data_IF_967759314671
#
_entry.id   IF_967759314671
#
_cell.length_a   1.000
_cell.length_b   1.000
_cell.length_c   1.000
_cell.angle_alpha   90.00
_cell.angle_beta   90.00
_cell.angle_gamma   90.00
#
_symmetry.space_group_name_H-M   'P 1'
#
loop_
_entity.id
_entity.type
_entity.pdbx_description
1 polymer ?
#
# COMPACT_ATOMS: atom_id res chain seq x y z
N UNK A 1 1.79 31.01 -4.45
CA UNK A 1 0.94 29.86 -4.37
C UNK A 1 1.71 28.74 -4.01
N UNK A 2 2.05 28.39 -2.66
CA UNK A 2 2.67 26.88 -2.52
C UNK A 2 2.19 26.15 -3.40
N UNK A 3 3.07 25.40 -3.34
CA UNK A 3 3.19 23.98 -3.93
C UNK A 3 2.85 22.37 -3.02
N UNK A 4 1.69 22.18 -2.72
CA UNK A 4 1.21 21.39 -2.37
C UNK A 4 1.97 20.26 -2.25
N UNK A 5 2.32 19.32 -1.25
CA UNK A 5 3.40 18.26 -1.12
C UNK A 5 2.76 17.63 -1.28
N UNK A 6 2.56 16.48 -2.34
CA UNK A 6 2.42 15.27 -2.91
C UNK A 6 2.85 14.43 -1.64
N UNK A 7 1.92 13.28 -0.94
CA UNK A 7 2.23 12.74 -0.13
C UNK A 7 2.35 11.36 -0.69
N UNK A 8 3.62 10.68 -0.75
CA UNK A 8 3.64 9.38 -1.43
C UNK A 8 3.43 8.39 -0.24
N UNK A 9 2.49 7.55 -0.10
CA UNK A 9 2.55 5.68 0.34
C UNK A 9 2.85 4.55 -0.12
N UNK A 10 2.79 3.67 0.68
CA UNK A 10 2.82 2.35 0.42
C UNK A 10 2.00 1.51 1.36
N UNK A 11 0.98 1.05 0.97
CA UNK A 11 -0.30 0.22 1.24
C UNK A 11 -0.14 -1.38 1.46
N UNK A 12 0.00 -1.53 2.24
CA UNK A 12 0.25 -2.95 2.80
C UNK A 12 -1.16 -3.68 2.19
N UNK A 13 -1.05 -5.33 1.46
CA UNK A 13 -2.45 -5.52 0.98
C UNK A 13 -3.49 -5.77 1.67
N UNK A 14 -3.47 -6.04 3.75
CA UNK A 14 -4.58 -6.14 3.88
C UNK A 14 -5.34 -4.86 3.75
N UNK A 15 -4.65 -4.13 4.05
CA UNK A 15 -5.62 -2.36 4.52
C UNK A 15 -5.96 -2.12 2.68
N UNK A 16 -5.26 -2.72 1.44
CA UNK A 16 -6.20 -2.38 0.03
C UNK A 16 -7.61 -3.36 -0.11
N UNK A 17 -6.95 -4.26 0.15
CA UNK A 17 -8.22 -5.15 0.58
C UNK A 17 -9.15 -4.73 1.27
N UNK A 18 -9.39 -4.50 2.45
CA UNK A 18 -10.34 -3.88 3.40
C UNK A 18 -10.78 -2.60 3.26
N UNK A 19 -10.04 -1.85 2.22
CA UNK A 19 -10.35 -0.76 1.63
C UNK A 19 -11.60 -0.80 -0.01
N UNK A 20 -11.22 -2.03 -0.41
CA UNK A 20 -11.75 -2.02 -1.68
C UNK A 20 -12.82 -2.82 -1.41
N UNK A 21 -13.01 -3.73 -0.54
CA UNK A 21 -14.17 -4.62 -0.42
C UNK A 21 -15.22 -3.89 0.53
N UNK A 22 -14.01 -3.60 2.21
CA UNK A 22 -15.36 -3.34 2.91
C UNK A 22 -15.51 -2.10 3.88
N UNK A 23 -14.57 -1.27 3.40
CA UNK A 23 -14.93 0.29 3.25
C UNK A 23 -14.12 0.83 4.91
N UNK A 24 -14.80 1.41 5.53
CA UNK A 24 -14.54 1.86 7.01
C UNK A 24 -13.59 2.77 6.98
N UNK A 25 -12.39 2.94 7.60
CA UNK A 25 -11.58 3.90 7.91
C UNK A 25 -10.61 3.08 6.53
N UNK A 26 -10.20 2.36 6.47
CA UNK A 26 -9.10 1.96 5.40
C UNK A 26 -9.94 2.60 3.55
N UNK A 27 -11.31 2.75 3.82
CA UNK A 27 -12.27 3.08 2.93
C UNK A 27 -11.89 4.94 2.60
N UNK A 28 -11.52 5.40 3.81
CA UNK A 28 -11.23 6.47 3.69
C UNK A 28 -9.95 7.50 2.58
N UNK A 29 -9.30 6.15 2.65
CA UNK A 29 -7.74 6.28 1.37
C UNK A 29 -8.60 6.44 -0.16
N UNK A 30 -9.37 5.80 -0.13
CA UNK A 30 -9.87 5.25 -1.59
C UNK A 30 -9.79 6.82 -2.16
N UNK A 31 -10.74 7.88 -1.63
CA UNK A 31 -10.93 9.10 -2.43
C UNK A 31 -9.52 10.02 -2.10
N UNK A 32 -8.87 9.91 -1.24
CA UNK A 32 -7.56 10.52 -1.18
C UNK A 32 -6.14 10.38 -2.16
N UNK A 33 -6.31 9.08 -3.01
CA UNK A 33 -5.68 8.43 -3.55
C UNK A 33 -6.69 9.16 -5.29
N UNK A 34 -8.00 8.86 -5.00
CA UNK A 34 -8.46 9.31 -6.43
C UNK A 34 -8.27 10.86 -6.73
N UNK A 35 -8.51 11.59 -5.65
CA UNK A 35 -8.42 12.95 -5.50
C UNK A 35 -6.97 13.68 -6.10
N UNK A 36 -5.63 12.81 -5.81
CA UNK A 36 -4.64 12.92 -5.83
C UNK A 36 -3.52 13.53 -4.48
N UNK A 37 -4.91 13.55 -3.37
CA UNK A 37 -4.13 13.95 -2.15
C UNK A 37 -3.07 13.24 -1.96
N UNK A 38 -3.17 11.87 -1.69
CA UNK A 38 -2.20 11.16 -1.68
C UNK A 38 -1.95 10.36 -3.40
N UNK A 39 -0.71 9.93 -3.45
CA UNK A 39 0.01 8.97 -4.55
C UNK A 39 0.64 7.28 -4.02
N UNK A 40 -0.51 6.57 -4.16
CA UNK A 40 0.51 5.12 -3.78
C UNK A 40 1.00 5.05 -4.55
N UNK A 41 1.98 3.87 -3.97
CA UNK A 41 3.34 3.47 -4.54
C UNK A 41 3.05 2.17 -4.81
N UNK A 42 3.66 1.37 -5.84
CA UNK A 42 3.21 -0.20 -5.90
C UNK A 42 4.39 -0.66 -6.51
N UNK A 43 5.20 -1.62 -6.69
CA UNK A 43 5.95 -2.26 -6.98
C UNK A 43 5.24 -3.34 -7.78
N UNK A 44 5.90 -3.85 -9.13
CA UNK A 44 5.22 -5.12 -9.50
C UNK A 44 4.69 -6.35 -8.56
N UNK A 45 5.86 -6.63 -7.91
CA UNK A 45 5.17 -7.49 -6.68
C UNK A 45 4.79 -7.30 -5.84
N UNK A 46 4.08 -5.87 -5.24
CA UNK A 46 3.63 -5.40 -5.09
C UNK A 46 1.77 -5.76 -5.25
N UNK A 47 1.74 -5.41 -6.92
CA UNK A 47 0.50 -5.45 -7.66
C UNK A 47 0.46 -6.90 -7.62
N UNK A 48 1.12 -7.74 -7.68
CA UNK A 48 1.22 -9.59 -7.99
C UNK A 48 0.67 -9.82 -6.58
N UNK A 49 1.35 -9.34 -5.43
CA UNK A 49 0.66 -9.78 -3.85
C UNK A 49 -0.82 -9.09 -3.91
N UNK A 50 -1.06 -7.92 -4.23
CA UNK A 50 -2.77 -7.78 -4.32
C UNK A 50 -3.87 -8.77 -5.01
N UNK A 51 -3.10 -9.01 -6.60
CA UNK A 51 -3.97 -9.73 -7.38
C UNK A 51 -4.17 -10.96 -6.78
N UNK A 52 -3.04 -11.64 -6.25
CA UNK A 52 -2.98 -13.49 -5.45
C UNK A 52 -3.63 -12.78 -4.51
N UNK A 53 -3.76 -12.43 -3.38
CA UNK A 53 -5.09 -12.47 -2.13
C UNK A 53 -6.30 -11.90 -2.51
N UNK A 54 -6.64 -11.24 -3.80
CA UNK A 54 -8.04 -11.15 -4.13
C UNK A 54 -8.61 -12.61 -5.04
N UNK A 55 -7.29 -13.28 -5.07
CA UNK A 55 -8.41 -14.93 -5.22
C UNK A 55 -8.66 -15.36 -4.36
N UNK A 56 -8.51 -15.61 -3.01
CA UNK A 56 -9.02 -15.74 -2.13
C UNK A 56 -10.19 -16.33 -1.99
N UNK A 57 -10.51 -17.64 -2.11
CA UNK A 57 -12.16 -17.72 -1.75
C UNK A 57 -12.61 -17.04 -0.23
N UNK A 58 -12.23 -16.41 0.14
CA UNK A 58 -12.95 -16.14 1.49
C UNK A 58 -13.51 -14.84 0.89
N UNK A 59 -13.18 -13.84 -0.52
CA UNK A 59 -13.43 -12.94 -0.80
C UNK A 59 -14.33 -13.12 -1.44
N UNK A 60 -14.98 -14.26 -2.27
CA UNK A 60 -15.74 -14.44 -3.48
C UNK A 60 -15.99 -13.69 -4.45
N UNK A 61 -14.58 -13.18 -4.85
CA UNK A 61 -14.86 -12.47 -6.47
C UNK A 61 -14.70 -13.08 -7.62
N UNK A 62 -14.78 -13.26 -8.61
CA UNK A 62 -14.88 -13.29 -9.44
C UNK A 62 -14.11 -12.90 -10.14
N UNK A 63 -13.24 -13.58 -11.56
CA UNK A 63 -12.07 -12.83 -12.32
C UNK A 63 -12.48 -11.23 -12.85
N UNK A 64 -13.45 -11.04 -13.21
CA UNK A 64 -14.13 -9.72 -13.93
C UNK A 64 -14.31 -8.68 -12.85
N UNK A 65 -14.92 -9.24 -11.07
CA UNK A 65 -14.36 -8.12 -10.35
C UNK A 65 -12.73 -7.78 -9.83
N UNK A 66 -12.25 -8.69 -10.29
CA UNK A 66 -10.51 -8.69 -9.41
C UNK A 66 -10.09 -7.39 -11.14
N UNK A 67 -10.46 -7.62 -12.02
CA UNK A 67 -10.10 -7.21 -13.17
C UNK A 67 -10.63 -5.72 -13.40
N UNK A 68 -11.85 -5.54 -12.74
CA UNK A 68 -12.23 -4.29 -12.22
C UNK A 68 -11.38 -3.68 -11.33
N UNK A 69 -11.34 -4.44 -10.25
CA UNK A 69 -10.99 -3.65 -8.76
C UNK A 69 -9.22 -2.96 -9.73
N UNK A 70 -8.51 -4.00 -10.28
CA UNK A 70 -6.95 -4.04 -10.60
C UNK A 70 -6.96 -2.21 -11.36
N UNK A 71 -8.17 -2.69 -12.90
CA UNK A 71 -7.66 -1.39 -13.83
C UNK A 71 -8.69 -0.26 -13.75
N UNK A 72 -9.24 -0.09 -12.55
CA UNK A 72 -10.07 0.68 -12.48
C UNK A 72 -10.16 1.88 -11.27
N UNK A 73 -9.60 0.74 -10.16
CA UNK A 73 -9.42 1.50 -8.47
C UNK A 73 -7.94 2.07 -8.30
N UNK A 74 -6.78 0.60 -8.97
CA UNK A 74 -5.53 0.64 -8.43
C UNK A 74 -4.79 1.38 -9.23
N UNK A 75 -4.55 0.64 -10.40
CA UNK A 75 -3.74 1.39 -12.03
C UNK A 75 -3.94 1.98 -12.48
N UNK A 76 -4.97 2.83 -12.22
CA UNK A 76 -5.01 4.66 -12.67
C UNK A 76 -4.37 5.35 -11.66
N UNK A 77 -4.22 5.58 -11.01
CA UNK A 77 -3.97 6.28 -9.70
C UNK A 77 -2.38 5.87 -8.86
N UNK A 78 -2.30 4.49 -9.24
CA UNK A 78 -1.02 3.91 -8.47
C UNK A 78 0.44 4.15 -9.07
N UNK A 79 1.14 5.16 -8.53
CA UNK A 79 2.65 5.06 -9.11
C UNK A 79 3.19 3.54 -8.94
N UNK A 80 4.00 2.77 -10.61
CA UNK A 80 4.49 1.65 -10.28
C UNK A 80 5.94 2.56 -10.19
N UNK A 81 6.67 1.26 -9.02
CA UNK A 81 7.91 2.05 -8.54
C UNK A 81 8.55 0.76 -9.05
N UNK A 82 9.73 0.59 -10.04
CA UNK A 82 10.78 -0.48 -10.17
C UNK A 82 11.65 -0.84 -8.66
N UNK A 83 12.11 -1.69 -8.15
CA UNK A 83 12.66 -2.16 -6.99
C UNK A 83 13.65 -2.94 -7.67
N UNK A 84 14.81 -3.42 -7.44
CA UNK A 84 16.49 -4.01 -7.33
C UNK A 84 15.81 -5.11 -6.37
N UNK A 85 16.79 -6.28 -6.56
CA UNK A 85 16.74 -7.22 -5.50
C UNK A 85 17.22 -6.91 -4.33
N UNK A 86 16.81 -7.49 -2.87
CA UNK A 86 17.44 -6.79 -1.88
C UNK A 86 19.03 -7.92 -1.69
N UNK A 87 20.13 -7.15 -1.06
CA UNK A 87 21.15 -7.86 -0.92
C UNK A 87 21.19 -8.52 0.72
N UNK A 88 20.31 -8.19 1.24
CA UNK A 88 19.87 -9.38 2.41
C UNK A 88 18.18 -9.05 3.30
N UNK A 89 17.57 -10.01 3.18
CA UNK A 89 16.24 -9.62 3.93
C UNK A 89 16.28 -8.39 5.40
N UNK A 90 15.42 -7.78 5.09
CA UNK A 90 15.42 -6.56 6.17
C UNK A 90 14.61 -6.92 7.61
N UNK A 91 13.13 -7.95 7.61
CA UNK A 91 12.49 -8.49 8.27
C UNK A 91 12.79 -10.09 8.18
N UNK A 92 13.71 -10.72 9.27
CA UNK A 92 13.85 -11.87 9.15
C UNK A 92 12.55 -13.10 9.37
N UNK A 93 11.67 -12.30 9.94
CA UNK A 93 10.45 -13.06 11.01
C UNK A 93 9.16 -13.26 9.35
N UNK A 94 9.03 -11.86 8.58
CA UNK A 94 8.22 -12.32 7.63
C UNK A 94 8.88 -11.93 6.05
N UNK A 95 10.03 -12.31 5.23
CA UNK A 95 10.54 -11.76 4.59
C UNK A 95 9.56 -11.16 2.99
N UNK A 96 7.72 -11.79 3.42
CA UNK A 96 7.54 -11.27 2.07
C UNK A 96 6.83 -9.63 2.79
N UNK A 97 7.41 -9.13 4.24
CA UNK A 97 7.37 -7.58 4.32
C UNK A 97 8.13 -6.62 3.87
N UNK A 98 9.72 -7.38 3.52
CA UNK A 98 10.57 -6.78 2.64
C UNK A 98 10.24 -5.54 1.10
N UNK A 99 9.45 -6.84 0.65
CA UNK A 99 8.65 -5.76 -0.66
C UNK A 99 7.96 -4.70 -0.24
N UNK A 100 7.22 -3.96 0.76
CA UNK A 100 6.63 -2.80 0.97
C UNK A 100 7.61 -2.04 1.28
N UNK A 101 8.52 -2.10 2.43
CA UNK A 101 9.87 -1.68 2.49
C UNK A 101 10.90 -0.99 1.56
N UNK A 102 11.06 -1.99 0.77
CA UNK A 102 11.77 -1.64 -0.55
C UNK A 102 11.30 -0.75 -1.51
N UNK A 103 9.66 -1.08 -1.65
CA UNK A 103 9.14 0.05 -2.65
C UNK A 103 9.06 1.24 -2.06
N UNK A 104 9.44 1.05 -0.35
CA UNK A 104 9.32 2.42 -0.17
C UNK A 104 10.46 3.39 -0.27
N UNK A 105 11.60 2.42 0.00
CA UNK A 105 12.52 3.41 0.05
C UNK A 105 12.89 3.85 -1.67
N UNK A 106 12.90 2.74 -2.01
CA UNK A 106 12.70 2.77 -4.07
C UNK A 106 12.11 4.20 -4.13
N UNK A 107 10.83 4.32 -3.92
CA UNK A 107 10.00 5.03 -4.50
C UNK A 107 9.88 6.48 -3.68
N UNK A 108 10.56 6.83 -2.08
CA UNK A 108 10.98 7.88 -2.00
C UNK A 108 9.25 8.37 -0.88
N UNK A 109 8.93 6.85 -0.51
CA UNK A 109 7.17 7.35 0.23
C UNK A 109 7.66 8.14 1.80
N UNK A 110 6.89 8.37 1.83
CA UNK A 110 6.84 9.33 3.60
C UNK A 110 6.04 8.46 4.59
N UNK A 111 5.15 6.96 3.66
CA UNK A 111 4.58 6.28 4.89
C UNK A 111 4.74 4.86 4.03
N UNK A 112 4.44 4.04 5.11
CA UNK A 112 3.77 2.53 5.09
C UNK A 112 2.48 3.09 5.78
N UNK A 113 1.33 2.47 5.00
CA UNK A 113 0.29 2.27 5.71
C UNK A 113 -0.51 1.06 6.07
N UNK A 114 -0.57 0.17 7.27
CA UNK A 114 -0.66 -1.12 7.39
C UNK A 114 -1.13 -1.73 8.44
N UNK A 115 -1.72 -2.50 8.56
CA UNK A 115 -1.85 -3.10 10.12
C UNK A 115 -1.91 -4.34 10.75
N UNK A 116 -0.52 -4.53 10.01
CA UNK A 116 0.57 -5.89 9.96
C UNK A 116 1.72 -5.50 11.43
N UNK A 117 1.19 -6.33 12.47
CA UNK A 117 2.00 -5.82 13.63
C UNK A 117 4.02 -6.13 13.43
N UNK A 118 3.97 -7.22 12.55
CA UNK A 118 5.70 -6.60 12.01
C UNK A 118 6.18 -5.57 11.60
N UNK A 119 5.11 -5.26 10.63
CA UNK A 119 5.29 -3.60 10.16
C UNK A 119 5.34 -2.24 11.10
N UNK A 120 4.08 -2.16 12.24
CA UNK A 120 4.06 -1.44 12.97
C UNK A 120 4.80 -1.44 13.93
N UNK A 121 5.47 -2.35 14.21
CA UNK A 121 6.43 -2.42 15.34
C UNK A 121 7.64 -1.92 15.04
N UNK A 122 8.64 -2.13 13.81
CA UNK A 122 9.61 -0.81 13.18
C UNK A 122 9.33 0.57 13.34
N UNK A 123 7.93 0.89 13.23
CA UNK A 123 7.68 2.98 13.81
C UNK A 123 8.20 3.46 12.65
N UNK A 124 9.66 3.45 11.99
CA UNK A 124 9.95 3.91 10.73
C UNK A 124 10.89 2.73 10.44
N UNK A 125 10.88 3.32 8.75
CA UNK A 125 12.05 2.72 8.31
C UNK A 125 12.81 3.94 7.79
N UNK A 126 13.69 4.00 7.62
CA UNK A 126 14.61 5.06 7.50
C UNK A 126 14.32 6.26 7.60
N UNK A 127 13.45 6.66 7.09
CA UNK A 127 12.97 8.65 6.99
C UNK A 127 11.20 8.01 6.90
N UNK A 128 10.95 6.37 6.64
CA UNK A 128 9.59 6.59 6.17
C UNK A 128 8.92 5.89 7.33
N UNK A 129 7.91 7.17 8.02
CA UNK A 129 6.83 6.26 8.92
C UNK A 129 5.80 4.82 9.02
N UNK A 130 5.85 4.40 9.35
CA UNK A 130 4.64 3.42 9.62
C UNK A 130 3.43 3.19 10.26
N UNK A 131 2.79 3.93 9.66
CA UNK A 131 1.02 3.87 10.85
C UNK A 131 0.15 3.25 10.48
N UNK A 132 -0.81 2.74 11.21
CA UNK A 132 -2.32 2.26 10.56
C UNK A 132 -3.05 3.42 10.02
N UNK A 133 -4.39 2.85 9.04
CA UNK A 133 -4.82 3.82 8.18
C UNK A 133 -5.97 4.79 9.34
N UNK A 134 -6.07 4.50 10.69
CA UNK A 134 -6.61 5.50 11.34
C UNK A 134 -5.77 6.59 11.96
N UNK A 135 -4.39 6.14 12.33
CA UNK A 135 -3.32 7.02 12.53
C UNK A 135 -3.39 7.63 11.46
N UNK A 136 -3.06 7.15 9.87
CA UNK A 136 -2.62 7.86 9.04
C UNK A 136 -3.85 8.95 8.97
N UNK A 137 -5.37 8.69 8.93
CA UNK A 137 -6.11 9.70 8.70
C UNK A 137 -5.97 10.82 9.28
N UNK A 138 -5.86 10.10 10.64
CA UNK A 138 -6.02 11.08 11.68
C UNK A 138 -4.66 12.48 11.69
N UNK A 139 -3.71 11.98 10.68
CA UNK A 139 -2.59 12.85 10.87
C UNK A 139 -2.56 13.89 9.48
N UNK A 140 -3.77 13.58 8.31
CA UNK A 140 -3.83 14.52 7.34
C UNK A 140 -4.19 16.27 8.09
#
# INVERSE_FOLDING_TARGET
MGSQKVIRVVIDTNVIISALLFGGIPGQLIPLWKSGHIKPLASAEIIDEYIRVMTYPKFKLIEEEIHYLLHFEILPYFIVVSVGPPLSPIIQKDPSDDMFLLCAEAGKANFIISGDQHLLSLKNYKQIKILNPEQFVKSL
#
